data_IF_306677907042
#
_entry.id   IF_306677907042
#
_cell.length_a   1.000
_cell.length_b   1.000
_cell.length_c   1.000
_cell.angle_alpha   90.00
_cell.angle_beta   90.00
_cell.angle_gamma   90.00
#
_symmetry.space_group_name_H-M   'P 1'
#
loop_
_entity.id
_entity.type
_entity.pdbx_description
1 polymer ?
#
# COMPACT_ATOMS: atom_id res chain seq x y z
N UNK A 1 -4.97 -8.16 22.72
CA UNK A 1 -4.58 -8.51 20.99
C UNK A 1 -5.23 -7.46 20.84
N UNK A 2 -4.65 -6.48 19.84
CA UNK A 2 -4.97 -5.28 19.19
C UNK A 2 -6.16 -5.35 17.86
N UNK A 3 -7.17 -4.36 17.89
CA UNK A 3 -8.11 -4.75 17.16
C UNK A 3 -7.48 -3.43 16.03
N UNK A 4 -7.92 -4.02 15.15
CA UNK A 4 -8.02 -3.00 13.81
C UNK A 4 -9.07 -3.02 12.95
N UNK A 5 -9.83 -2.25 12.96
CA UNK A 5 -10.99 -2.08 12.55
C UNK A 5 -11.42 -1.37 11.35
N UNK A 6 -11.50 -0.72 10.36
CA UNK A 6 -12.08 0.25 8.88
C UNK A 6 -13.41 0.44 8.91
N UNK A 7 -14.46 1.52 9.27
CA UNK A 7 -15.46 1.20 9.37
C UNK A 7 -15.99 3.00 8.57
N UNK A 8 -16.70 2.85 7.65
CA UNK A 8 -16.43 3.75 6.65
C UNK A 8 -15.11 4.76 6.35
N UNK A 9 -14.28 4.74 5.63
CA UNK A 9 -13.09 5.11 5.49
C UNK A 9 -11.89 5.56 7.32
N UNK A 10 -12.87 5.12 8.11
CA UNK A 10 -11.87 5.24 9.79
C UNK A 10 -11.39 4.21 9.78
N UNK A 11 -9.85 4.14 10.35
CA UNK A 11 -9.06 3.36 10.92
C UNK A 11 -9.10 3.26 12.42
N UNK A 12 -9.63 2.01 13.19
CA UNK A 12 -9.46 2.06 14.77
C UNK A 12 -8.37 1.13 14.81
N UNK A 13 -7.45 1.50 16.06
CA UNK A 13 -6.93 0.61 16.79
C UNK A 13 -6.87 0.61 18.72
N UNK A 14 -7.29 -0.39 19.16
CA UNK A 14 -7.87 -0.98 20.20
C UNK A 14 -9.22 0.42 20.40
N UNK A 15 -9.88 0.47 19.70
CA UNK A 15 -11.39 1.56 19.36
C UNK A 15 -11.11 3.34 19.76
N UNK A 16 -9.55 3.22 19.69
CA UNK A 16 -9.18 4.42 19.34
C UNK A 16 -9.23 4.61 17.79
N UNK A 17 -9.38 6.11 17.03
CA UNK A 17 -9.58 6.48 15.69
C UNK A 17 -7.78 7.13 15.54
N UNK A 18 -7.74 6.25 14.68
CA UNK A 18 -6.13 6.42 14.08
C UNK A 18 -5.95 6.49 12.43
N UNK A 19 -7.17 7.17 11.89
CA UNK A 19 -7.41 7.37 10.41
C UNK A 19 -6.17 8.38 10.03
N UNK A 20 -5.81 9.37 10.56
CA UNK A 20 -5.11 10.82 10.29
C UNK A 20 -3.39 10.14 11.00
N UNK A 21 -3.24 9.82 12.28
CA UNK A 21 -2.08 9.51 12.82
C UNK A 21 -1.73 8.15 12.00
N UNK A 22 -2.13 7.44 11.09
CA UNK A 22 -1.68 6.15 10.75
C UNK A 22 -0.85 7.20 8.86
N UNK A 23 -1.29 8.14 8.70
CA UNK A 23 -0.93 8.72 7.49
C UNK A 23 0.21 9.91 7.99
N UNK A 24 0.65 10.14 9.22
CA UNK A 24 1.27 10.94 9.36
C UNK A 24 3.19 11.00 8.76
N UNK A 25 3.92 12.27 8.51
CA UNK A 25 5.37 11.85 8.30
C UNK A 25 5.94 10.97 9.22
N UNK A 26 5.68 10.69 9.94
CA UNK A 26 6.35 10.09 11.30
C UNK A 26 6.39 8.41 10.97
N UNK A 27 4.88 8.11 10.89
CA UNK A 27 4.38 6.61 11.10
C UNK A 27 5.30 6.51 9.18
N UNK A 28 4.66 7.38 8.36
CA UNK A 28 5.42 7.43 6.95
C UNK A 28 6.72 7.04 7.03
N UNK A 29 7.62 7.54 7.96
CA UNK A 29 9.32 7.64 7.81
C UNK A 29 9.85 6.26 8.64
N UNK A 30 8.85 5.79 9.29
CA UNK A 30 9.38 4.49 10.02
C UNK A 30 9.02 3.21 9.82
N UNK A 31 7.44 3.40 8.83
CA UNK A 31 6.91 1.78 8.50
C UNK A 31 7.72 0.91 7.80
N UNK A 32 8.53 1.26 6.67
CA UNK A 32 9.15 0.43 6.06
C UNK A 32 10.19 -0.70 7.11
N UNK A 33 10.83 0.43 8.04
CA UNK A 33 12.13 -0.23 8.96
C UNK A 33 11.02 -1.21 9.54
N UNK A 34 9.90 -0.57 10.24
CA UNK A 34 9.36 -1.92 11.50
C UNK A 34 8.54 -3.19 10.45
N UNK A 35 8.28 -2.80 9.21
CA UNK A 35 7.90 -4.00 8.08
C UNK A 35 8.92 -4.75 8.04
N UNK A 36 10.81 -4.18 8.13
CA UNK A 36 11.42 -4.99 7.83
C UNK A 36 11.68 -6.28 8.65
N UNK A 37 11.11 -6.34 10.22
CA UNK A 37 11.83 -6.98 11.41
C UNK A 37 10.68 -8.35 10.63
N UNK A 38 11.03 -9.38 11.12
CA UNK A 38 10.96 -11.21 10.89
C UNK A 38 9.12 -11.30 11.59
N UNK A 39 9.71 -11.09 12.62
CA UNK A 39 8.56 -11.34 13.75
C UNK A 39 7.58 -10.38 13.23
N UNK A 40 7.63 -8.90 13.09
CA UNK A 40 6.34 -8.31 12.22
C UNK A 40 5.73 -8.65 11.20
N UNK A 41 6.23 -9.14 10.29
CA UNK A 41 6.41 -9.49 9.24
C UNK A 41 5.01 -10.85 9.37
N UNK A 42 5.49 -11.91 9.93
CA UNK A 42 5.06 -12.80 10.22
C UNK A 42 4.04 -12.68 10.79
N UNK A 43 3.95 -11.88 12.23
CA UNK A 43 2.31 -11.24 12.83
C UNK A 43 1.21 -10.85 11.94
N UNK A 44 1.53 -9.88 11.08
CA UNK A 44 1.03 -9.20 10.28
C UNK A 44 0.29 -9.49 8.63
N UNK A 45 1.27 -10.28 8.50
CA UNK A 45 0.27 -11.86 7.19
C UNK A 45 -0.72 -12.43 7.40
N UNK A 46 0.03 -13.03 8.78
CA UNK A 46 -1.18 -13.95 9.84
C UNK A 46 -2.48 -13.44 10.01
N UNK A 47 -2.35 -11.87 9.96
CA UNK A 47 -3.35 -11.20 10.48
C UNK A 47 -3.96 -10.62 9.33
N UNK A 48 -3.68 -10.55 8.70
CA UNK A 48 -4.05 -10.12 6.53
C UNK A 48 -4.90 -11.63 6.25
N UNK A 49 -4.22 -12.32 6.37
CA UNK A 49 -4.71 -13.71 5.71
C UNK A 49 -6.31 -13.87 6.32
N UNK A 50 -6.17 -13.86 7.63
CA UNK A 50 -7.54 -14.04 8.39
C UNK A 50 -8.74 -12.81 8.05
N UNK A 51 -7.89 -12.21 7.79
CA UNK A 51 -9.20 -10.96 7.22
C UNK A 51 -9.57 -11.07 5.75
N UNK A 52 -8.86 -11.88 5.15
CA UNK A 52 -9.40 -12.29 3.79
C UNK A 52 -10.11 -13.66 3.17
N UNK A 53 -10.05 -13.98 4.91
CA UNK A 53 -10.46 -15.79 4.95
C UNK A 53 -11.91 -15.94 4.36
N UNK A 54 -12.86 -15.10 4.31
CA UNK A 54 -14.63 -15.25 3.73
C UNK A 54 -14.08 -14.64 2.47
N UNK A 55 -13.49 -14.40 1.75
CA UNK A 55 -13.37 -13.41 0.05
C UNK A 55 -13.72 -12.73 -0.09
N UNK A 56 -14.62 -12.13 -0.65
CA UNK A 56 -14.73 -10.35 -1.27
C UNK A 56 -13.84 -9.50 -0.37
N UNK A 57 -12.86 -9.25 -0.89
CA UNK A 57 -11.65 -8.19 -0.20
C UNK A 57 -11.09 -7.64 -1.25
N UNK A 58 -10.61 -6.47 -1.20
CA UNK A 58 -9.13 -5.55 -1.81
C UNK A 58 -8.70 -5.30 -0.52
N UNK A 59 -6.92 -5.83 -0.79
CA UNK A 59 -6.32 -5.45 -0.20
C UNK A 59 -4.98 -4.96 -0.98
N UNK A 60 -4.57 -3.68 -0.46
CA UNK A 60 -2.83 -3.09 -1.43
C UNK A 60 -2.30 -3.26 -0.08
N UNK A 61 -1.01 -3.20 -0.98
CA UNK A 61 0.02 -4.03 -0.10
C UNK A 61 1.37 -4.10 -0.92
N UNK A 62 2.56 -4.00 -0.22
CA UNK A 62 3.98 -4.24 -0.94
C UNK A 62 3.85 -5.76 -1.41
N UNK A 63 3.42 -7.00 -1.02
CA UNK A 63 3.79 -8.36 -0.94
C UNK A 63 2.46 -8.90 -0.90
N UNK A 64 1.23 -8.34 -1.15
CA UNK A 64 0.08 -9.05 -0.81
C UNK A 64 -0.21 -10.16 -1.70
N UNK A 65 0.21 -9.95 -2.99
CA UNK A 65 -0.29 -10.83 -4.23
C UNK A 65 1.07 -12.29 -4.11
N UNK A 66 1.98 -11.58 -3.58
CA UNK A 66 3.27 -12.76 -3.49
C UNK A 66 3.10 -13.70 -2.09
N UNK A 67 2.83 -13.07 -0.93
CA UNK A 67 3.03 -13.50 -0.11
C UNK A 67 1.90 -13.46 0.57
N UNK A 68 0.84 -12.69 0.92
CA UNK A 68 -0.31 -13.21 1.37
C UNK A 68 -1.73 -13.52 0.86
N UNK A 69 -1.58 -13.64 -0.37
CA UNK A 69 -2.49 -13.97 -1.03
C UNK A 69 -1.88 -14.41 -2.34
N UNK A 70 -0.79 -15.33 -2.98
CA UNK A 70 -0.74 -16.04 -3.75
C UNK A 70 -1.60 -16.69 -4.71
N UNK A 71 -2.79 -16.92 -4.33
CA UNK A 71 -3.74 -17.46 -5.23
C UNK A 71 -4.76 -16.66 -5.38
N UNK A 72 -4.39 -15.32 -5.24
CA UNK A 72 -5.87 -14.00 -5.28
C UNK A 72 -6.58 -14.46 -6.74
N UNK A 73 -7.13 -14.09 -6.99
CA UNK A 73 -7.95 -14.47 -8.14
C UNK A 73 -7.63 -13.11 -9.19
N UNK A 74 -7.64 -12.06 -8.59
CA UNK A 74 -7.04 -10.97 -9.63
C UNK A 74 -5.58 -10.46 -8.67
N UNK A 75 -4.67 -10.39 -9.10
CA UNK A 75 -3.46 -9.73 -8.73
C UNK A 75 -2.82 -8.38 -9.96
N UNK A 76 -3.18 -7.24 -9.37
CA UNK A 76 -2.81 -6.16 -10.21
C UNK A 76 -1.33 -5.18 -9.51
N UNK A 77 -0.25 -5.39 -9.95
CA UNK A 77 0.96 -4.37 -9.46
C UNK A 77 0.96 -2.96 -10.44
N UNK A 78 0.13 -2.14 -9.45
CA UNK A 78 0.19 -0.57 -9.55
C UNK A 78 1.10 0.01 -9.59
N UNK A 79 2.24 0.73 -10.37
CA UNK A 79 2.95 1.01 -10.23
C UNK A 79 2.73 2.93 -10.93
N UNK A 80 3.97 3.93 -10.67
CA UNK A 80 3.52 5.28 -11.42
C UNK A 80 5.52 5.85 -11.34
N UNK A 81 5.72 6.31 -11.89
CA UNK A 81 6.95 7.53 -11.52
C UNK A 81 7.43 7.85 -10.38
N UNK A 82 8.63 7.76 -10.00
CA UNK A 82 9.04 8.61 -8.54
C UNK A 82 8.32 10.07 -8.44
N UNK A 83 8.38 10.63 -9.74
CA UNK A 83 8.22 12.19 -10.23
C UNK A 83 6.74 12.29 -10.13
N UNK A 84 5.72 11.36 -9.94
CA UNK A 84 4.40 11.37 -10.21
C UNK A 84 3.68 11.12 -9.05
N UNK A 85 4.59 10.17 -8.50
CA UNK A 85 4.53 9.71 -6.86
C UNK A 85 4.89 10.82 -5.91
N UNK A 86 5.86 11.83 -5.87
CA UNK A 86 5.96 12.70 -5.34
C UNK A 86 5.08 14.22 -5.59
N UNK A 87 4.93 14.25 -7.14
CA UNK A 87 3.92 15.17 -6.84
C UNK A 87 2.28 14.93 -6.44
N UNK A 88 2.11 13.74 -6.48
CA UNK A 88 0.87 13.45 -5.79
C UNK A 88 0.68 13.82 -4.42
N UNK A 89 1.91 12.78 -3.64
CA UNK A 89 2.03 13.24 -1.86
C UNK A 89 2.50 14.81 -2.25
N UNK A 90 3.19 15.65 -2.87
CA UNK A 90 3.37 16.98 -2.52
C UNK A 90 1.87 17.76 -2.01
N UNK A 91 1.28 17.55 -3.35
CA UNK A 91 -0.07 18.02 -3.24
C UNK A 91 -1.37 17.62 -1.94
N UNK A 92 -0.89 16.65 -2.05
CA UNK A 92 -2.03 16.23 -0.73
C UNK A 92 -1.26 16.66 0.69
N UNK A 93 0.22 16.77 0.81
CA UNK A 93 0.72 17.76 1.89
C UNK A 93 -0.02 19.06 2.03
N UNK A 94 0.43 19.42 1.00
CA UNK A 94 -0.42 20.78 0.96
C UNK A 94 -1.12 21.19 0.61
N UNK A 95 -2.65 20.30 0.90
CA UNK A 95 -3.81 20.59 1.48
C UNK A 95 -3.48 20.45 2.85
N UNK A 96 -2.65 19.75 3.28
CA UNK A 96 -3.10 19.61 4.87
C UNK A 96 -2.17 20.85 5.83
N UNK A 97 -1.79 22.06 4.81
CA UNK A 97 -0.41 22.58 5.21
C UNK A 97 0.93 22.21 5.75
N UNK A 98 1.19 21.21 5.53
CA UNK A 98 2.47 20.46 5.80
C UNK A 98 3.22 21.20 4.76
N UNK A 99 4.56 21.91 5.07
CA UNK A 99 5.96 22.63 4.36
C UNK A 99 6.65 21.83 4.10
N UNK A 100 6.59 21.08 2.85
CA UNK A 100 7.88 19.97 2.06
C UNK A 100 8.06 20.01 0.58
N UNK A 101 9.80 20.07 0.94
CA UNK A 101 10.29 20.29 -0.78
C UNK A 101 10.09 18.87 -1.27
N UNK A 102 9.73 19.02 -2.89
CA UNK A 102 9.21 18.29 -3.67
C UNK A 102 10.57 16.93 -4.07
N UNK A 103 11.69 17.47 -4.08
CA UNK A 103 12.70 17.06 -3.93
C UNK A 103 12.91 16.16 -2.82
N UNK A 104 13.10 16.37 -1.47
CA UNK A 104 12.82 16.03 -0.37
C UNK A 104 11.95 14.42 -0.44
N UNK A 105 10.82 14.72 -1.25
CA UNK A 105 9.91 13.64 -1.16
C UNK A 105 10.18 12.75 -2.27
N UNK A 106 10.79 13.20 -3.15
CA UNK A 106 10.82 12.45 -4.59
C UNK A 106 12.69 11.28 -3.57
N UNK A 107 13.50 11.55 -2.81
CA UNK A 107 14.75 11.12 -1.85
C UNK A 107 14.20 10.15 -1.52
N UNK A 108 12.83 10.38 -0.42
CA UNK A 108 12.17 9.55 0.26
C UNK A 108 11.45 8.25 -0.38
N UNK A 109 10.54 8.27 -1.36
CA UNK A 109 10.23 7.36 -2.09
C UNK A 109 11.12 6.71 -2.79
N UNK A 110 12.32 7.35 -3.74
CA UNK A 110 13.29 6.35 -3.69
C UNK A 110 14.20 5.59 -2.87
N UNK A 111 14.30 6.24 -1.86
CA UNK A 111 14.81 5.26 -0.46
C UNK A 111 13.76 3.91 0.14
N UNK A 112 12.62 4.41 0.27
CA UNK A 112 11.47 3.72 0.97
C UNK A 112 11.10 2.45 -0.14
N UNK A 113 11.20 2.59 -1.75
CA UNK A 113 11.19 1.89 -2.64
C UNK A 113 12.59 0.38 -2.65
N UNK A 114 13.54 1.45 -2.68
CA UNK A 114 14.55 0.45 -2.77
C UNK A 114 14.74 -0.23 -1.50
N UNK A 115 14.12 0.38 0.21
CA UNK A 115 13.87 -0.44 1.31
C UNK A 115 13.13 -1.53 1.36
N UNK A 116 12.18 -1.17 0.52
CA UNK A 116 10.78 -2.23 0.18
C UNK A 116 11.13 -3.57 -0.54
N UNK A 117 12.50 -3.05 -1.83
CA UNK A 117 12.34 -4.33 -2.55
C UNK A 117 13.65 -4.91 -2.68
N UNK A 118 14.52 -4.28 -1.67
CA UNK A 118 15.85 -4.90 -1.23
C UNK A 118 15.84 -5.59 0.36
N UNK A 119 14.56 -5.85 0.68
CA UNK A 119 14.52 -6.46 2.33
C UNK A 119 14.58 -8.24 1.80
N UNK A 120 15.00 -8.92 3.14
CA UNK A 120 15.18 -10.17 3.05
C UNK A 120 13.92 -10.71 2.93
N UNK A 121 13.00 -10.65 3.93
CA UNK A 121 11.38 -11.13 4.15
C UNK A 121 10.62 -10.30 3.12
N UNK A 122 9.78 -11.16 2.45
CA UNK A 122 9.11 -10.47 1.26
C UNK A 122 9.04 -8.96 1.08
N UNK A 123 10.29 -9.17 -0.39
CA UNK A 123 9.94 -8.00 -0.90
C UNK A 123 9.15 -7.23 -1.98
N UNK A 124 9.38 -6.09 -2.10
CA UNK A 124 8.27 -5.80 -2.81
C UNK A 124 8.21 -6.25 -4.60
N UNK A 125 7.68 -7.13 -4.90
CA UNK A 125 8.06 -7.87 -6.02
C UNK A 125 6.72 -7.73 -6.74
N UNK A 126 6.80 -7.72 -8.28
CA UNK A 126 5.47 -8.12 -9.09
C UNK A 126 5.11 -9.34 -8.98
N UNK A 127 4.12 -9.78 -8.68
CA UNK A 127 3.88 -11.78 -9.09
C UNK A 127 3.74 -11.87 -10.56
N UNK A 128 3.98 -12.83 -10.69
CA UNK A 128 3.85 -13.38 -12.31
C UNK A 128 2.94 -13.28 -13.47
N UNK A 129 1.43 -13.62 -12.00
CA UNK A 129 0.10 -13.76 -12.93
C UNK A 129 -0.55 -12.02 -12.81
N UNK A 130 0.48 -11.27 -11.83
CA UNK A 130 -0.02 -9.95 -11.88
C UNK A 130 -0.10 -9.16 -13.05
N UNK A 131 -1.05 -8.58 -13.22
CA UNK A 131 -1.42 -7.68 -14.31
C UNK A 131 -0.55 -5.94 -13.76
N UNK A 132 -0.15 -5.79 -14.96
CA UNK A 132 0.90 -4.24 -14.77
C UNK A 132 -0.11 -3.08 -14.67
N UNK A 133 -0.70 -1.90 -14.33
CA UNK A 133 -1.32 -0.88 -14.32
C UNK A 133 0.07 0.04 -13.99
N UNK A 134 0.60 0.92 -14.64
CA UNK A 134 1.73 2.36 -14.76
C UNK A 134 0.28 3.74 -14.56
N UNK A 135 0.10 3.96 -13.69
CA UNK A 135 -0.98 5.26 -13.43
C UNK A 135 -0.11 6.21 -13.58
N UNK A 136 1.27 6.32 -14.28
CA UNK A 136 1.93 7.74 -14.00
C UNK A 136 1.05 8.92 -14.75
N UNK A 137 0.25 8.53 -16.13
CA UNK A 137 -0.57 9.60 -17.16
C UNK A 137 -2.21 9.42 -16.50
N UNK A 138 -2.30 8.26 -15.34
CA UNK A 138 -3.85 8.23 -15.19
C UNK A 138 -4.31 8.96 -13.92
N UNK A 139 -5.41 9.89 -14.00
CA UNK A 139 -6.15 9.74 -12.78
C UNK A 139 -6.67 8.40 -12.39
N UNK A 140 -7.19 9.05 -11.08
CA UNK A 140 -7.97 7.98 -9.67
C UNK A 140 -8.77 7.23 -10.40
N UNK A 141 -9.53 7.90 -10.95
CA UNK A 141 -10.97 7.23 -11.49
C UNK A 141 -10.54 6.33 -12.78
N UNK A 142 -9.53 6.79 -13.98
CA UNK A 142 -9.25 5.81 -14.63
C UNK A 142 -8.36 3.86 -14.09
N UNK A 143 -7.61 4.55 -13.14
CA UNK A 143 -7.59 3.46 -12.39
C UNK A 143 -7.85 2.44 -11.82
N UNK A 144 -9.30 3.26 -11.23
CA UNK A 144 -10.67 2.46 -10.54
C UNK A 144 -11.42 1.61 -11.80
N UNK A 145 -11.86 2.44 -12.66
CA UNK A 145 -12.43 1.74 -13.93
C UNK A 145 -11.44 0.53 -14.72
N UNK A 146 -10.01 0.96 -14.83
CA UNK A 146 -9.81 -0.34 -15.41
C UNK A 146 -9.21 -1.59 -14.36
N UNK A 147 -8.98 -1.39 -13.25
CA UNK A 147 -8.97 -2.75 -12.06
C UNK A 147 -10.46 -3.29 -12.09
N UNK A 148 -11.63 -1.95 -12.06
CA UNK A 148 -12.72 -2.68 -11.93
C UNK A 148 -13.07 -3.89 -13.28
N UNK A 149 -12.78 -3.42 -14.45
CA UNK A 149 -12.91 -4.11 -15.91
C UNK A 149 -12.01 -5.26 -15.55
N UNK A 150 -10.99 -5.32 -15.29
CA UNK A 150 -10.02 -6.51 -14.61
C UNK A 150 -10.83 -7.59 -14.08
N UNK A 151 -11.39 -7.09 -12.63
CA UNK A 151 -12.17 -7.90 -11.78
C UNK A 151 -13.30 -8.26 -12.32
N UNK A 152 -14.07 -7.55 -13.61
CA UNK A 152 -15.00 -8.27 -13.81
C UNK A 152 -15.04 -9.72 -15.21
N UNK A 153 -13.77 -9.65 -15.62
CA UNK A 153 -13.47 -10.69 -16.42
C UNK A 153 -12.83 -11.70 -15.71
N UNK A 154 -12.89 -11.22 -14.67
CA UNK A 154 -12.14 -12.64 -13.71
C UNK A 154 -13.80 -13.42 -12.97
N UNK A 155 -14.85 -12.91 -13.27
CA UNK A 155 -15.94 -13.17 -12.56
C UNK A 155 -16.78 -14.34 -13.44
#
# INVERSE_FOLDING_TARGET
>A
RQRQMCIRDRVYLNDHEVTDAIRSLEVSRNVSQVSAYGGVRTAMVAQQRKMGKNGGIVMDGRDIGTVVFPHAQLKVFLTASVEERARRRFEELKVKGETVSLEDLKKRISERDRLDETRAISPLKKANDAVLIDSTQMSIQEVAETILSLAKKER
#
